data_IF_924579274758
#
_entry.id   IF_924579274758
#
_cell.length_a   1.000
_cell.length_b   1.000
_cell.length_c   1.000
_cell.angle_alpha   90.00
_cell.angle_beta   90.00
_cell.angle_gamma   90.00
#
_symmetry.space_group_name_H-M   'P 1'
#
loop_
_entity.id
_entity.type
_entity.pdbx_description
1 polymer ?
#
# COMPACT_ATOMS: atom_id res chain seq x y z
N UNK A 1 -6.57 4.15 -0.47
CA UNK A 1 -7.21 3.62 0.39
C UNK A 1 -7.11 2.07 -0.69
N UNK A 2 -7.09 1.12 -0.57
CA UNK A 2 -7.07 -0.10 -2.23
C UNK A 2 -8.41 0.25 -3.13
N UNK A 3 -7.68 0.52 -4.34
CA UNK A 3 -8.27 0.43 -5.26
C UNK A 3 -7.98 -0.49 -6.19
N UNK A 4 -9.44 -0.98 -6.76
CA UNK A 4 -9.47 -1.97 -7.77
C UNK A 4 -8.60 -1.71 -9.23
N UNK A 5 -8.69 -0.33 -9.41
CA UNK A 5 -7.94 0.15 -10.60
C UNK A 5 -6.39 0.28 -10.65
N UNK A 6 -5.95 0.26 -9.48
CA UNK A 6 -4.73 0.27 -9.46
C UNK A 6 -4.10 -0.70 -9.19
N UNK A 7 -3.30 -1.12 -9.48
CA UNK A 7 -2.54 -2.64 -10.12
C UNK A 7 -1.23 -2.71 -10.63
N UNK A 8 -0.57 -3.51 -9.77
CA UNK A 8 0.61 -4.18 -10.61
C UNK A 8 0.13 -5.69 -12.13
N UNK A 9 0.59 -5.38 -12.87
CA UNK A 9 0.83 -6.39 -14.04
C UNK A 9 2.21 -6.62 -14.17
N UNK A 10 2.33 -7.50 -15.54
CA UNK A 10 3.27 -7.71 -16.15
C UNK A 10 2.98 -6.67 -17.93
N UNK A 11 4.56 -5.97 -18.45
CA UNK A 11 4.47 -5.17 -19.34
C UNK A 11 4.51 -6.34 -20.39
N UNK A 12 3.52 -6.31 -21.32
CA UNK A 12 3.36 -6.88 -22.58
C UNK A 12 4.58 -7.06 -23.82
N UNK A 13 4.97 -5.78 -23.34
CA UNK A 13 6.10 -4.93 -24.74
C UNK A 13 7.61 -4.95 -23.77
N UNK A 14 7.72 -4.44 -22.67
CA UNK A 14 9.15 -4.45 -22.15
C UNK A 14 9.48 -5.54 -21.57
N UNK A 15 11.18 -5.59 -21.52
CA UNK A 15 11.79 -6.62 -21.06
C UNK A 15 13.03 -6.14 -20.37
N UNK A 16 13.46 -6.98 -19.09
CA UNK A 16 14.91 -6.94 -18.14
C UNK A 16 15.66 -7.56 -19.10
N UNK A 17 17.24 -7.32 -19.12
CA UNK A 17 18.10 -8.05 -19.69
C UNK A 17 18.41 -9.87 -19.58
N UNK A 18 16.74 -10.42 -18.91
CA UNK A 18 17.13 -11.22 -18.67
C UNK A 18 16.28 -12.38 -19.82
N UNK A 19 15.02 -11.11 -20.16
CA UNK A 19 14.05 -11.65 -21.51
C UNK A 19 12.91 -11.67 -20.29
N UNK A 20 12.96 -11.76 -19.21
CA UNK A 20 11.58 -11.43 -18.30
C UNK A 20 10.66 -10.00 -18.18
N UNK A 21 9.49 -10.21 -18.43
CA UNK A 21 8.30 -8.89 -18.69
C UNK A 21 9.07 -8.63 -17.52
N UNK A 22 8.78 -6.48 -17.74
CA UNK A 22 8.96 -5.76 -16.75
C UNK A 22 7.70 -5.91 -16.14
N UNK A 23 7.67 -5.18 -14.53
CA UNK A 23 6.65 -5.07 -13.46
C UNK A 23 6.14 -3.92 -14.09
N UNK A 24 4.93 -3.76 -14.37
CA UNK A 24 4.08 -2.37 -14.44
C UNK A 24 3.09 -1.72 -13.66
N UNK A 25 3.44 -0.77 -13.23
CA UNK A 25 2.27 -0.19 -12.26
C UNK A 25 1.03 0.60 -12.71
N UNK A 26 0.07 0.33 -12.72
CA UNK A 26 -1.26 1.44 -12.92
C UNK A 26 -1.91 2.25 -11.64
N UNK A 27 -1.87 3.42 -11.91
CA UNK A 27 -1.74 3.82 -10.72
C UNK A 27 -2.68 5.42 -11.41
N UNK A 28 -3.80 6.03 -10.24
CA UNK A 28 -4.19 7.15 -10.42
C UNK A 28 -4.76 7.39 -9.38
N UNK A 29 -5.44 8.67 -8.66
CA UNK A 29 -6.05 8.92 -7.83
C UNK A 29 -7.33 9.18 -8.59
N UNK A 30 -8.28 9.02 -7.30
CA UNK A 30 -9.70 8.28 -7.47
C UNK A 30 -10.35 9.30 -6.60
N UNK A 31 -11.96 9.71 -6.77
CA UNK A 31 -12.37 10.74 -6.13
C UNK A 31 -12.54 11.30 -4.02
N UNK A 32 -12.17 9.82 -3.90
CA UNK A 32 -11.90 9.79 -2.05
C UNK A 32 -10.55 10.70 -1.87
N UNK A 33 -8.94 10.84 -2.68
CA UNK A 33 -7.84 11.11 -2.98
C UNK A 33 -7.85 12.50 -2.84
N UNK A 34 -8.92 12.86 -4.07
CA UNK A 34 -9.23 13.89 -4.13
C UNK A 34 -9.82 14.94 -3.48
N UNK A 35 -10.70 14.55 -3.02
CA UNK A 35 -11.46 15.31 -1.65
C UNK A 35 -10.75 15.12 -0.39
N UNK A 36 -9.98 14.46 -0.25
CA UNK A 36 -9.17 14.65 0.85
C UNK A 36 -7.82 15.62 0.98
N UNK A 37 -7.15 16.02 -0.75
CA UNK A 37 -6.09 16.23 -1.26
C UNK A 37 -6.73 18.06 -0.87
N UNK A 38 -7.42 18.07 -1.62
CA UNK A 38 -8.44 19.87 -1.24
C UNK A 38 -8.57 20.07 0.05
N UNK A 39 -9.40 19.03 0.90
CA UNK A 39 -9.52 19.41 2.26
C UNK A 39 -8.15 19.54 3.17
N UNK A 40 -7.00 19.16 2.79
CA UNK A 40 -5.70 19.04 3.49
C UNK A 40 -5.16 20.55 2.65
N UNK A 41 -5.23 20.37 1.22
CA UNK A 41 -4.35 21.84 1.55
C UNK A 41 -5.07 22.86 1.82
N UNK A 42 -6.73 23.57 2.08
CA UNK A 42 -7.67 24.18 2.56
C UNK A 42 -6.73 24.39 4.03
N UNK A 43 -6.78 23.51 4.55
CA UNK A 43 -6.58 23.59 6.59
C UNK A 43 -5.07 23.46 6.67
N UNK A 44 -3.96 23.45 5.48
CA UNK A 44 -2.67 23.70 5.59
C UNK A 44 -2.10 25.17 5.37
N UNK A 45 -3.20 25.92 4.10
CA UNK A 45 -3.03 27.16 4.00
C UNK A 45 -3.76 27.87 5.21
N UNK A 46 -4.47 28.00 5.85
CA UNK A 46 -5.35 28.37 6.78
C UNK A 46 -4.59 28.35 8.24
N UNK A 47 -4.13 27.24 8.46
CA UNK A 47 -2.79 27.32 9.30
C UNK A 47 -1.66 28.26 8.97
N UNK A 48 -0.97 28.26 7.79
CA UNK A 48 -0.30 28.93 7.42
C UNK A 48 -0.44 30.36 7.45
N UNK A 49 -1.52 30.96 7.00
CA UNK A 49 -2.16 32.16 6.96
C UNK A 49 -2.20 32.59 8.51
N UNK A 50 -2.55 32.07 9.18
CA UNK A 50 -2.59 32.30 10.81
C UNK A 50 -0.98 32.33 10.92
N UNK A 51 0.08 31.98 10.60
CA UNK A 51 0.94 32.27 11.00
C UNK A 51 1.41 33.60 10.40
N UNK A 52 0.54 34.23 10.02
CA UNK A 52 1.45 35.38 9.38
C UNK A 52 2.66 35.92 8.81
N UNK A 53 3.26 35.05 7.67
CA UNK A 53 4.40 34.59 7.10
C UNK A 53 4.94 35.88 6.46
N UNK A 54 5.77 36.18 6.07
CA UNK A 54 6.27 37.23 5.07
C UNK A 54 5.80 36.43 4.05
N UNK A 55 5.74 36.00 3.52
CA UNK A 55 5.67 34.98 2.26
C UNK A 55 5.05 33.35 2.40
N UNK A 56 4.08 33.44 1.59
CA UNK A 56 3.93 32.37 1.60
C UNK A 56 3.37 31.52 0.19
N UNK A 57 3.93 30.59 0.08
CA UNK A 57 3.44 29.68 -1.00
C UNK A 57 2.40 28.45 -1.15
N UNK A 58 0.98 29.06 -1.37
CA UNK A 58 -0.06 28.03 -0.92
C UNK A 58 0.05 26.91 -1.26
N UNK A 59 -0.50 25.91 -0.86
CA UNK A 59 -0.44 24.62 -1.39
C UNK A 59 -1.51 24.20 -2.08
N UNK A 60 -1.65 23.47 -2.74
CA UNK A 60 -2.44 22.72 -3.99
C UNK A 60 -2.99 21.58 -4.36
N UNK A 61 -3.92 21.24 -3.88
CA UNK A 61 -4.39 19.92 -4.14
C UNK A 61 -3.67 19.04 -5.91
N UNK A 62 -3.65 18.31 -6.24
CA UNK A 62 -2.80 17.60 -7.05
C UNK A 62 -4.46 17.22 -7.67
N UNK A 63 -4.05 17.41 -9.08
CA UNK A 63 -5.81 17.27 -9.44
C UNK A 63 -5.44 15.78 -10.46
N UNK A 64 -3.77 14.81 -10.79
CA UNK A 64 -3.71 13.80 -11.17
C UNK A 64 -2.14 13.02 -10.80
N UNK A 65 -2.42 11.92 -10.65
CA UNK A 65 -0.94 11.21 -10.44
C UNK A 65 0.25 11.47 -11.34
N UNK A 66 1.38 11.97 -10.60
CA UNK A 66 2.74 11.58 -11.36
C UNK A 66 3.81 11.32 -10.79
N UNK A 67 4.58 10.64 -11.92
CA UNK A 67 5.96 10.42 -11.01
C UNK A 67 6.92 11.53 -10.84
N UNK A 68 6.77 12.69 -11.08
CA UNK A 68 7.55 13.94 -11.05
C UNK A 68 6.68 14.95 -10.27
N UNK A 69 7.09 15.23 -9.01
CA UNK A 69 8.26 15.26 -8.67
C UNK A 69 8.28 13.91 -8.50
N UNK A 70 9.44 13.18 -8.01
CA UNK A 70 9.62 11.23 -7.73
C UNK A 70 9.22 11.60 -5.95
N UNK A 71 8.25 10.62 -5.45
CA UNK A 71 8.19 10.28 -4.23
C UNK A 71 8.28 9.15 -4.16
N UNK A 72 9.07 8.87 -3.28
CA UNK A 72 9.79 7.09 -2.89
C UNK A 72 9.63 6.48 -1.03
N UNK A 73 8.81 7.46 -0.72
CA UNK A 73 8.86 7.32 1.15
C UNK A 73 7.10 6.74 0.59
N UNK A 74 6.84 5.59 1.91
CA UNK A 74 5.29 5.51 2.64
C UNK A 74 4.66 4.60 1.35
N UNK A 75 5.25 4.08 0.66
CA UNK A 75 4.34 3.43 -0.94
C UNK A 75 4.09 2.05 0.02
N UNK A 76 2.65 2.06 -0.33
CA UNK A 76 2.07 0.68 0.62
C UNK A 76 1.11 -0.02 -0.48
N UNK A 77 0.49 -1.38 -0.12
CA UNK A 77 -0.48 -1.89 -0.87
C UNK A 77 0.07 -2.71 -2.05
N UNK A 78 -0.47 -3.48 -2.78
CA UNK A 78 0.19 -4.59 -3.91
C UNK A 78 -0.40 -6.17 -3.77
N UNK A 79 0.08 -6.48 -2.50
CA UNK A 79 -0.36 -7.51 -2.15
C UNK A 79 -1.26 -7.85 -0.54
N UNK A 80 -2.32 -6.80 -0.63
CA UNK A 80 -2.88 -6.80 0.01
C UNK A 80 -3.50 -7.83 1.11
N UNK A 81 -3.50 -7.87 2.38
CA UNK A 81 -4.13 -8.33 3.59
C UNK A 81 -5.59 -8.37 3.19
N UNK A 82 -6.39 -9.40 4.04
CA UNK A 82 -7.73 -9.51 3.80
C UNK A 82 -8.86 -10.15 4.71
N UNK A 83 -10.16 -10.38 4.63
CA UNK A 83 -10.30 -11.71 5.16
C UNK A 83 -11.10 -12.35 4.47
N UNK A 84 -11.41 -11.91 2.94
CA UNK A 84 -11.27 -12.25 2.07
C UNK A 84 -10.57 -13.13 0.90
N UNK A 85 -10.69 -13.83 0.27
CA UNK A 85 -9.98 -14.19 -0.89
C UNK A 85 -10.46 -13.67 -2.20
N UNK A 86 -11.41 -12.94 -2.42
CA UNK A 86 -11.71 -12.54 -3.42
C UNK A 86 -11.59 -11.33 -3.56
N UNK A 87 -11.00 -10.59 -2.16
CA UNK A 87 -10.49 -9.15 -2.03
C UNK A 87 -9.13 -8.55 -1.65
N UNK A 88 -8.26 -9.86 -1.43
CA UNK A 88 -7.30 -9.93 -1.04
C UNK A 88 -6.24 -11.12 -1.32
N UNK A 89 -5.05 -10.80 -1.47
CA UNK A 89 -3.83 -11.76 -1.68
C UNK A 89 -3.59 -12.78 -0.64
N UNK A 90 -3.90 -11.96 0.90
CA UNK A 90 -3.33 -12.78 1.85
C UNK A 90 -4.08 -12.95 3.25
N UNK A 91 -4.00 -13.42 3.63
CA UNK A 91 -5.03 -13.33 5.29
C UNK A 91 -4.45 -12.81 6.42
N UNK A 92 -5.52 -12.77 7.65
CA UNK A 92 -4.94 -11.98 8.62
C UNK A 92 -3.42 -12.43 9.08
N UNK A 93 -2.62 -13.44 8.78
CA UNK A 93 -1.44 -13.98 9.03
C UNK A 93 -0.09 -13.70 8.17
N UNK A 94 -0.80 -12.99 7.41
CA UNK A 94 -0.10 -12.71 5.36
C UNK A 94 0.39 -13.71 4.99
N UNK A 95 -0.46 -15.00 4.60
CA UNK A 95 -0.36 -16.45 4.34
C UNK A 95 -0.97 -16.14 3.46
N UNK A 96 -0.63 -16.06 2.04
CA UNK A 96 -1.17 -16.51 1.04
C UNK A 96 -2.84 -17.81 0.96
N UNK A 97 -3.76 -16.89 0.07
CA UNK A 97 -4.67 -17.57 0.08
C UNK A 97 -4.39 -18.72 -0.78
N UNK A 98 -3.93 -18.80 -1.78
CA UNK A 98 -3.46 -19.82 -3.17
C UNK A 98 -2.30 -20.36 -2.53
N UNK A 99 -1.08 -20.01 -1.74
CA UNK A 99 0.20 -21.05 -1.51
C UNK A 99 0.29 -20.93 -0.01
N UNK A 100 -0.28 -22.25 0.73
CA UNK A 100 -0.31 -22.02 2.49
C UNK A 100 1.11 -22.59 2.72
N UNK A 101 2.43 -22.39 1.72
CA UNK A 101 3.25 -22.36 2.27
C UNK A 101 4.38 -20.72 1.63
N UNK A 102 3.14 -19.93 1.37
CA UNK A 102 3.69 -18.76 0.83
C UNK A 102 3.59 -17.36 2.15
N UNK A 103 4.17 -16.69 2.57
CA UNK A 103 4.33 -15.57 3.61
C UNK A 103 4.95 -14.43 2.86
N UNK A 104 3.89 -13.01 3.21
CA UNK A 104 4.49 -12.14 2.41
C UNK A 104 4.56 -11.02 3.67
N UNK A 105 5.66 -10.41 3.62
CA UNK A 105 5.51 -9.35 5.02
C UNK A 105 6.05 -7.95 4.19
N UNK A 106 5.91 -6.98 4.47
CA UNK A 106 6.33 -5.60 4.04
C UNK A 106 5.42 -4.87 4.13
N UNK A 107 5.59 -3.09 3.76
CA UNK A 107 4.52 -2.78 3.64
C UNK A 107 3.53 -2.56 2.54
N UNK A 108 3.80 -3.60 1.20
CA UNK A 108 2.68 -3.80 0.25
C UNK A 108 1.66 -4.82 0.72
N UNK A 109 1.37 -5.20 2.06
CA UNK A 109 0.46 -6.21 2.87
C UNK A 109 -0.62 -5.03 3.06
N UNK A 110 -0.66 -3.95 3.33
CA UNK A 110 -1.14 -2.96 3.92
C UNK A 110 -2.59 -2.76 2.87
N UNK A 111 -3.77 -2.67 3.14
CA UNK A 111 -4.94 -1.96 2.40
C UNK A 111 -5.13 -1.47 2.34
N UNK A 112 -4.63 -0.13 3.40
CA UNK A 112 -4.42 1.25 3.13
C UNK A 112 -3.55 1.53 3.98
N UNK A 113 -2.69 3.06 3.76
CA UNK A 113 -2.25 3.77 4.74
C UNK A 113 -2.58 4.92 5.58
N UNK A 114 -2.94 4.78 6.91
CA UNK A 114 -3.61 5.63 7.65
C UNK A 114 -2.98 7.04 7.61
N UNK A 115 -2.26 7.63 6.82
CA UNK A 115 -1.37 8.32 6.63
C UNK A 115 -0.43 9.01 7.85
N UNK A 116 0.32 7.98 8.52
CA UNK A 116 1.11 7.77 9.27
C UNK A 116 2.45 7.17 8.90
N UNK A 117 3.43 7.48 9.18
CA UNK A 117 4.70 6.84 8.99
C UNK A 117 4.63 5.15 8.93
N UNK A 118 4.51 3.92 8.50
CA UNK A 118 4.35 3.05 8.26
C UNK A 118 5.04 2.06 9.06
N UNK A 119 6.15 2.39 9.22
CA UNK A 119 7.60 1.50 9.99
C UNK A 119 7.08 0.92 10.95
N UNK A 120 6.41 1.43 11.87
CA UNK A 120 5.93 0.68 13.38
C UNK A 120 4.69 -0.63 13.07
N UNK A 121 3.97 -0.72 12.23
CA UNK A 121 3.08 -1.16 11.73
C UNK A 121 3.55 -2.62 11.04
N UNK A 122 4.77 -2.03 10.05
CA UNK A 122 5.10 -3.28 9.01
C UNK A 122 6.09 -3.82 10.18
N UNK A 123 6.74 -3.62 10.85
CA UNK A 123 7.62 -4.20 11.98
C UNK A 123 6.75 -5.28 12.85
N UNK A 124 5.47 -4.54 13.31
CA UNK A 124 4.24 -5.42 14.08
C UNK A 124 3.84 -6.74 13.48
N UNK A 125 3.95 -6.28 12.18
CA UNK A 125 3.38 -7.55 11.06
C UNK A 125 4.18 -8.34 10.79
N UNK A 126 5.53 -8.00 10.81
CA UNK A 126 6.53 -9.28 10.98
C UNK A 126 6.60 -9.95 11.76
N UNK A 127 7.01 -9.56 12.71
CA UNK A 127 6.59 -10.44 14.27
C UNK A 127 5.07 -11.26 14.23
N UNK A 128 4.03 -10.65 14.33
CA UNK A 128 2.79 -11.11 14.26
C UNK A 128 2.59 -12.57 13.00
N UNK A 129 3.65 -12.46 11.87
CA UNK A 129 3.19 -13.58 10.96
C UNK A 129 4.49 -14.34 11.58
N UNK A 130 5.56 -14.42 12.11
CA UNK A 130 6.49 -15.09 12.29
C UNK A 130 6.36 -15.74 13.75
N UNK A 131 5.37 -15.30 14.52
CA UNK A 131 4.66 -15.70 15.79
C UNK A 131 3.51 -16.65 14.89
N UNK A 132 3.10 -16.61 14.19
CA UNK A 132 1.94 -17.69 13.70
C UNK A 132 2.51 -18.86 12.77
N UNK A 133 3.64 -18.46 11.95
CA UNK A 133 4.66 -19.42 11.31
C UNK A 133 5.21 -19.99 12.71
N UNK A 134 5.86 -19.67 13.47
CA UNK A 134 6.63 -20.41 14.80
C UNK A 134 5.59 -21.25 15.53
N UNK A 135 4.24 -20.96 15.87
CA UNK A 135 3.33 -21.42 16.63
C UNK A 135 2.35 -22.04 16.43
N UNK A 136 1.79 -22.27 14.85
CA UNK A 136 0.84 -22.52 14.39
C UNK A 136 1.14 -23.23 13.01
N UNK A 137 2.01 -22.71 12.04
CA UNK A 137 2.12 -22.93 10.58
C UNK A 137 3.12 -24.02 10.81
N UNK A 138 3.90 -24.23 11.84
CA UNK A 138 4.97 -24.98 11.83
C UNK A 138 5.15 -26.63 12.83
N UNK A 139 3.70 -26.59 13.61
CA UNK A 139 3.16 -27.24 14.04
C UNK A 139 1.93 -28.18 12.96
N UNK A 140 1.23 -27.60 12.63
CA UNK A 140 0.62 -28.44 11.38
C UNK A 140 0.45 -27.68 10.01
N UNK A 141 1.15 -27.76 9.12
CA UNK A 141 1.40 -26.91 7.84
C UNK A 141 -0.06 -27.36 6.92
N UNK A 142 -0.41 -25.77 6.42
CA UNK A 142 -1.78 -25.86 5.98
C UNK A 142 -2.24 -24.38 6.30
N UNK A 143 -3.82 -24.69 5.13
CA UNK A 143 -4.23 -23.05 5.88
C UNK A 143 -4.61 -22.39 6.95
N UNK A 144 -3.96 -21.56 7.68
CA UNK A 144 -4.31 -20.37 8.91
C UNK A 144 -5.66 -20.34 9.53
N UNK A 145 -6.13 -19.71 8.00
CA UNK A 145 -8.04 -19.52 7.62
C UNK A 145 -8.28 -20.35 6.56
N UNK A 146 -9.53 -20.82 6.72
CA UNK A 146 -10.30 -21.06 6.12
C UNK A 146 -11.05 -20.48 4.84
N UNK A 147 -10.61 -20.65 3.77
CA UNK A 147 -10.87 -19.75 2.40
C UNK A 147 -12.25 -19.64 2.48
#
# INVERSE_FOLDING_TARGET
MANRYNYYDLDPTYRNAFGQPLMRMTFDYKENEHKIGRHAAQVINDIAKSMNPTRLNEATARTRWTVVPYQSTHNTGGTIMGANPRDSALNKYLQSWDCHNLFVVGANVFPHNASYNPTGPVGALAYWTADAVKNRYLKDPGPLVPA
#
